data_IF_290728407909
#
_entry.id   IF_290728407909
#
_cell.length_a   1.000
_cell.length_b   1.000
_cell.length_c   1.000
_cell.angle_alpha   90.00
_cell.angle_beta   90.00
_cell.angle_gamma   90.00
#
_symmetry.space_group_name_H-M   'P 1'
#
loop_
_entity.id
_entity.type
_entity.pdbx_description
1 polymer ?
#
# COMPACT_ATOMS: atom_id res chain seq x y z
N UNK A 1 10.57 10.61 -19.98
CA UNK A 1 9.94 9.79 -19.19
C UNK A 1 10.58 9.13 -18.21
N UNK A 2 10.41 8.65 -17.19
CA UNK A 2 11.03 7.65 -16.49
C UNK A 2 10.78 6.58 -17.16
N UNK A 3 11.69 5.05 -16.84
CA UNK A 3 11.54 3.98 -17.20
C UNK A 3 10.47 3.49 -16.39
N UNK A 4 9.80 3.65 -14.95
CA UNK A 4 8.51 3.22 -15.02
C UNK A 4 7.06 3.99 -16.31
N UNK A 5 7.16 5.19 -16.48
CA UNK A 5 6.58 5.58 -16.98
C UNK A 5 6.22 5.50 -18.55
N UNK A 6 7.47 5.20 -19.14
CA UNK A 6 7.76 4.38 -20.14
C UNK A 6 7.20 2.86 -20.29
N UNK A 7 7.02 2.25 -19.18
CA UNK A 7 6.73 0.79 -19.02
C UNK A 7 5.28 1.02 -19.00
N UNK A 8 4.51 1.84 -17.99
CA UNK A 8 3.22 1.88 -18.15
C UNK A 8 2.33 2.02 -19.25
N UNK A 9 3.43 3.27 -20.27
CA UNK A 9 2.62 3.30 -21.68
C UNK A 9 3.04 2.14 -22.48
N UNK A 10 3.84 1.52 -22.67
CA UNK A 10 3.81 0.33 -23.33
C UNK A 10 2.84 -0.49 -22.93
N UNK A 11 2.67 -0.73 -22.17
CA UNK A 11 1.55 -1.80 -21.39
C UNK A 11 -0.14 -1.43 -21.94
N UNK A 12 -0.20 -0.18 -21.30
CA UNK A 12 -1.75 0.29 -21.22
C UNK A 12 -1.94 1.57 -22.38
N UNK A 13 -0.70 2.32 -22.68
CA UNK A 13 -1.02 3.59 -23.16
C UNK A 13 -1.63 4.34 -22.20
N UNK A 14 -0.98 3.88 -20.77
CA UNK A 14 -1.44 5.27 -19.79
C UNK A 14 -0.41 6.11 -19.63
N UNK A 15 -0.29 7.31 -19.73
CA UNK A 15 0.56 8.51 -19.61
C UNK A 15 0.74 8.91 -18.40
N UNK A 16 1.69 9.15 -18.01
CA UNK A 16 2.67 9.72 -16.68
C UNK A 16 2.35 8.86 -15.42
N UNK A 17 2.24 7.92 -15.81
CA UNK A 17 1.78 6.87 -14.99
C UNK A 17 3.34 6.45 -13.91
N UNK A 18 3.64 7.05 -12.68
CA UNK A 18 4.78 6.66 -11.70
C UNK A 18 4.29 5.66 -10.87
N UNK A 19 4.03 5.34 -10.98
CA UNK A 19 3.97 3.98 -10.22
C UNK A 19 2.07 3.24 -9.85
N UNK A 20 2.01 2.22 -9.65
CA UNK A 20 0.57 1.33 -9.08
C UNK A 20 0.58 0.89 -7.53
N UNK A 21 -0.55 1.99 -6.86
CA UNK A 21 -0.48 1.93 -5.65
C UNK A 21 -1.28 1.07 -4.68
N UNK A 22 -1.28 0.17 -3.70
CA UNK A 22 -2.51 -0.67 -3.20
C UNK A 22 -1.74 -1.10 -1.92
N UNK A 23 -3.10 -1.26 -1.60
CA UNK A 23 -2.87 -1.73 0.38
C UNK A 23 -3.06 -3.29 0.70
N UNK A 24 -2.43 -3.78 1.20
CA UNK A 24 -2.64 -5.29 1.58
C UNK A 24 -2.40 -5.82 3.18
N UNK A 25 -3.01 -6.58 3.30
CA UNK A 25 -2.99 -6.82 4.58
C UNK A 25 -2.05 -8.16 5.08
N UNK A 26 -1.24 -8.04 5.20
CA UNK A 26 -0.27 -9.20 6.27
C UNK A 26 -0.80 -9.74 7.62
N UNK A 27 -0.75 -10.97 7.41
CA UNK A 27 -1.80 -11.26 8.60
C UNK A 27 -0.28 -11.56 9.96
N UNK A 28 -0.42 -10.97 11.12
CA UNK A 28 -0.12 -10.77 12.39
C UNK A 28 -0.48 -11.95 13.54
N UNK A 29 0.31 -12.36 14.44
CA UNK A 29 -0.42 -12.77 15.89
C UNK A 29 -1.32 -11.72 16.30
N UNK A 30 -2.19 -12.05 17.26
CA UNK A 30 -2.57 -10.91 18.02
C UNK A 30 -1.41 -9.94 18.85
N UNK A 31 -1.13 -9.16 18.73
CA UNK A 31 0.07 -8.05 19.49
C UNK A 31 -0.24 -8.18 20.88
N UNK A 32 -1.39 -8.46 21.61
CA UNK A 32 -2.27 -8.91 22.75
C UNK A 32 -2.19 -7.04 23.21
N UNK A 33 -2.69 -6.89 24.82
CA UNK A 33 -2.87 -5.79 25.24
C UNK A 33 -4.07 -4.72 24.50
N UNK A 34 -4.46 -3.57 25.43
CA UNK A 34 -5.47 -2.94 25.48
C UNK A 34 -5.98 -2.49 23.69
N UNK A 35 -4.49 -2.08 23.03
CA UNK A 35 -4.60 -1.65 21.81
C UNK A 35 -4.81 -2.86 20.74
N UNK A 36 -4.56 -4.63 21.03
CA UNK A 36 -4.87 -5.13 20.13
C UNK A 36 -5.42 -5.08 19.00
N UNK A 37 -7.35 -4.50 19.26
CA UNK A 37 -8.05 -4.55 18.54
C UNK A 37 -8.08 -3.69 17.09
N UNK A 38 -6.86 -2.57 17.12
CA UNK A 38 -6.92 -1.69 16.51
C UNK A 38 -6.18 -2.54 15.19
N UNK A 39 -5.75 -3.88 15.53
CA UNK A 39 -4.87 -4.14 14.05
C UNK A 39 -5.75 -5.17 13.51
N UNK A 40 -7.40 -5.75 14.29
CA UNK A 40 -8.10 -6.37 13.46
C UNK A 40 -8.65 -5.87 12.28
N UNK A 41 -8.36 -6.64 11.16
CA UNK A 41 -9.38 -5.81 9.88
C UNK A 41 -10.79 -5.69 9.83
N UNK A 42 -11.30 -5.76 8.55
CA UNK A 42 -12.49 -5.88 8.24
C UNK A 42 -12.94 -7.71 7.62
N UNK A 43 -11.85 -8.33 8.00
CA UNK A 43 -12.27 -9.49 7.48
C UNK A 43 -12.31 -10.12 8.74
N UNK A 44 -12.10 -10.00 10.25
CA UNK A 44 -11.85 -10.35 11.42
C UNK A 44 -10.60 -10.96 11.67
N UNK A 45 -9.32 -10.49 11.07
CA UNK A 45 -8.08 -11.47 11.73
C UNK A 45 -7.10 -10.18 11.30
N UNK A 46 -6.54 -10.06 13.17
CA UNK A 46 -5.13 -9.49 13.08
C UNK A 46 -4.02 -9.02 12.02
N UNK A 47 -3.80 -8.18 11.43
CA UNK A 47 -2.73 -7.61 10.78
C UNK A 47 -2.00 -6.34 10.12
N UNK A 48 -1.72 -6.11 9.79
CA UNK A 48 -0.97 -4.70 9.31
C UNK A 48 -1.01 -4.58 8.18
N UNK A 49 -1.51 -3.38 7.36
CA UNK A 49 -2.16 -2.50 6.19
C UNK A 49 -0.79 -2.49 5.89
N UNK A 50 -0.61 -2.81 4.97
CA UNK A 50 1.03 -2.31 4.30
C UNK A 50 0.64 -2.01 2.67
N UNK A 51 0.88 -0.60 2.38
CA UNK A 51 0.68 0.10 1.39
C UNK A 51 2.47 -0.42 0.65
N UNK A 52 1.73 -0.47 -0.79
CA UNK A 52 2.59 -0.87 -1.61
C UNK A 52 2.51 0.04 -3.39
N UNK A 53 3.97 0.32 -3.49
CA UNK A 53 3.85 0.69 -5.06
C UNK A 53 4.75 -0.12 -5.86
N UNK A 54 3.83 -0.66 -7.40
CA UNK A 54 4.95 -1.54 -7.93
C UNK A 54 4.98 -0.42 -9.30
N UNK A 55 5.93 -0.94 -10.26
CA UNK A 55 6.28 -0.55 -11.37
C UNK A 55 5.42 -1.45 -12.25
N UNK A 56 5.28 -1.37 -13.61
CA UNK A 56 5.20 -1.97 -14.49
C UNK A 56 5.89 -3.18 -14.87
N UNK A 57 6.88 -3.52 -14.33
CA UNK A 57 7.35 -5.11 -14.52
C UNK A 57 7.44 -6.15 -13.14
N UNK A 58 5.81 -5.69 -12.34
CA UNK A 58 6.03 -6.26 -11.10
C UNK A 58 7.02 -5.95 -10.20
N UNK A 59 8.23 -4.85 -10.65
CA UNK A 59 8.76 -4.79 -9.06
C UNK A 59 8.43 -3.57 -7.90
N UNK A 60 8.05 -4.10 -6.70
CA UNK A 60 7.92 -3.08 -5.75
C UNK A 60 8.70 -1.92 -5.54
N UNK A 61 8.35 -1.07 -5.95
CA UNK A 61 9.61 0.40 -6.20
C UNK A 61 9.38 1.10 -4.70
N UNK A 62 8.37 1.02 -3.55
CA UNK A 62 8.19 1.30 -2.26
C UNK A 62 7.23 0.61 -1.64
N UNK A 63 7.58 0.69 -0.43
CA UNK A 63 6.87 0.01 0.98
C UNK A 63 6.72 0.73 2.28
N UNK A 64 5.65 0.46 2.95
CA UNK A 64 5.08 0.95 3.97
C UNK A 64 4.34 0.32 4.88
N UNK A 65 5.20 -0.67 5.68
CA UNK A 65 4.51 -1.13 6.51
C UNK A 65 4.19 -1.34 8.18
N UNK A 66 3.62 -0.22 8.52
CA UNK A 66 3.54 0.37 9.43
C UNK A 66 1.86 0.65 9.90
N UNK A 67 1.09 0.35 9.03
CA UNK A 67 -0.41 0.73 9.10
C UNK A 67 -0.76 -0.36 9.78
N UNK A 68 -2.00 -0.11 11.46
CA UNK A 68 -2.62 -1.04 12.16
C UNK A 68 -3.81 -1.74 10.76
N UNK A 69 -4.15 -3.45 11.23
CA UNK A 69 -5.34 -3.68 10.54
C UNK A 69 -6.60 -2.63 9.91
N UNK A 70 -6.94 -2.24 11.09
CA UNK A 70 -7.99 -1.16 10.99
C UNK A 70 -8.17 0.01 9.94
N UNK A 71 -6.52 0.53 9.91
CA UNK A 71 -6.34 1.73 8.88
C UNK A 71 -7.57 1.80 7.77
N UNK A 72 -8.12 2.54 7.29
CA UNK A 72 -8.30 2.65 5.63
C UNK A 72 -7.40 3.03 4.96
N UNK A 73 -7.34 2.53 3.64
CA UNK A 73 -6.18 2.75 2.43
C UNK A 73 -6.45 4.06 2.02
N UNK A 74 -7.18 4.92 2.12
CA UNK A 74 -7.29 6.08 2.17
C UNK A 74 -6.57 7.06 3.17
N UNK A 75 -6.88 6.71 4.51
CA UNK A 75 -6.10 7.04 5.37
C UNK A 75 -4.79 7.26 5.39
N UNK A 76 -4.32 5.92 5.12
CA UNK A 76 -2.67 5.54 4.82
C UNK A 76 -2.14 5.95 3.45
N UNK A 77 -3.18 6.42 2.36
CA UNK A 77 -2.50 6.88 1.14
C UNK A 77 -2.53 8.63 1.20
N UNK A 78 -3.51 9.75 2.23
CA UNK A 78 -3.56 11.02 2.51
C UNK A 78 -2.35 11.01 3.74
N UNK A 79 -1.67 10.27 4.38
CA UNK A 79 -0.56 10.06 5.48
C UNK A 79 1.03 9.33 4.81
N UNK A 80 0.74 9.39 3.42
CA UNK A 80 2.21 8.76 3.00
C UNK A 80 2.64 10.42 2.20
N UNK A 81 4.07 9.59 1.55
CA UNK A 81 5.03 10.66 0.89
C UNK A 81 4.39 11.05 -0.17
N UNK A 82 3.72 10.43 -0.93
CA UNK A 82 3.07 9.92 -1.96
C UNK A 82 2.34 10.87 -2.77
N UNK A 83 1.36 11.26 -1.10
CA UNK A 83 0.10 11.92 -1.61
C UNK A 83 0.29 13.17 -1.44
N UNK A 84 1.54 13.73 -1.13
CA UNK A 84 1.91 15.15 -1.40
C UNK A 84 2.48 15.99 -2.27
N UNK A 85 1.60 16.92 -3.04
CA UNK A 85 2.08 17.59 -4.96
C UNK A 85 3.20 18.21 -4.40
#
# INVERSE_FOLDING_TARGET
>A
MTTVQQGFYQLARFPQVVGALDCTHIKIKSPGGENAEIYRNRKNFFSLNVQTIAASNLKIINIVARWPGSAHDSTIFRNSEKSKR
#
